data_IF_722504137103
#
_entry.id   IF_722504137103
#
_cell.length_a   1.000
_cell.length_b   1.000
_cell.length_c   1.000
_cell.angle_alpha   90.00
_cell.angle_beta   90.00
_cell.angle_gamma   90.00
#
_symmetry.space_group_name_H-M   'P 1'
#
loop_
_entity.id
_entity.type
_entity.pdbx_description
1 polymer ?
#
# COMPACT_ATOMS: atom_id res chain seq x y z
N UNK A 1 -18.41 0.04 -27.04
CA UNK A 1 -19.01 1.15 -26.35
C UNK A 1 -17.69 1.65 -25.15
N UNK A 2 -16.80 1.54 -25.50
CA UNK A 2 -15.81 1.59 -25.01
C UNK A 2 -14.83 3.09 -24.24
N UNK A 3 -15.34 3.07 -23.01
CA UNK A 3 -15.26 4.72 -22.37
C UNK A 3 -13.95 4.48 -21.29
N UNK A 4 -12.96 5.38 -21.74
CA UNK A 4 -12.09 5.79 -21.07
C UNK A 4 -12.34 5.98 -18.89
N UNK A 5 -11.11 5.25 -18.95
CA UNK A 5 -11.12 5.29 -17.42
C UNK A 5 -10.83 6.27 -16.74
N UNK A 6 -11.14 7.92 -16.56
CA UNK A 6 -10.40 8.94 -16.09
C UNK A 6 -10.12 8.56 -14.60
N UNK A 7 -10.74 7.93 -13.71
CA UNK A 7 -10.54 7.88 -12.13
C UNK A 7 -9.86 7.19 -11.73
N UNK A 8 -9.49 6.78 -10.59
CA UNK A 8 -8.93 5.57 -9.65
C UNK A 8 -9.99 5.32 -8.42
N UNK A 9 -9.41 4.52 -7.22
CA UNK A 9 -10.04 4.78 -6.26
C UNK A 9 -10.46 6.15 -5.41
N UNK A 10 -11.01 6.02 -5.12
CA UNK A 10 -11.61 7.63 -3.89
C UNK A 10 -10.93 7.21 -2.63
N UNK A 11 -9.91 7.89 -2.23
CA UNK A 11 -8.45 8.59 -1.60
C UNK A 11 -9.17 8.96 0.05
N UNK A 12 -8.97 7.81 1.16
CA UNK A 12 -9.30 8.10 2.64
C UNK A 12 -10.96 8.57 2.61
N UNK A 13 -11.42 7.98 2.21
CA UNK A 13 -12.83 8.38 2.00
C UNK A 13 -13.61 10.20 1.94
N UNK A 14 -12.19 10.83 1.46
CA UNK A 14 -12.35 12.47 1.41
C UNK A 14 -13.50 13.16 0.19
N UNK A 15 -13.49 11.98 -0.39
CA UNK A 15 -14.55 12.23 -1.84
C UNK A 15 -13.62 12.71 -2.99
N UNK A 16 -12.22 12.50 -2.55
CA UNK A 16 -11.42 12.89 -3.76
C UNK A 16 -10.74 11.76 -4.56
N UNK A 17 -11.08 11.35 -5.55
CA UNK A 17 -10.66 10.47 -6.09
C UNK A 17 -9.01 10.53 -7.04
N UNK A 18 -8.13 9.20 -7.03
CA UNK A 18 -6.93 9.36 -7.56
C UNK A 18 -7.04 9.45 -9.55
N UNK A 19 -5.66 9.49 -9.50
CA UNK A 19 -5.98 9.44 -11.03
C UNK A 19 -6.07 8.00 -11.87
N UNK A 20 -6.79 7.83 -13.06
CA UNK A 20 -6.41 6.20 -13.65
C UNK A 20 -5.17 5.46 -14.10
N UNK A 21 -4.19 6.59 -13.28
CA UNK A 21 -2.65 5.13 -13.72
C UNK A 21 -2.22 4.29 -13.10
N UNK A 22 -2.93 4.16 -11.87
CA UNK A 22 -2.93 2.48 -11.26
C UNK A 22 -3.57 1.64 -11.76
N UNK A 23 -5.24 2.04 -12.17
CA UNK A 23 -5.99 1.20 -13.19
C UNK A 23 -5.72 0.63 -14.26
N UNK A 24 -4.74 1.30 -15.29
CA UNK A 24 -3.97 1.22 -16.62
C UNK A 24 -2.83 0.19 -16.01
N UNK A 25 -2.45 0.43 -15.20
CA UNK A 25 -1.53 -0.57 -14.37
C UNK A 25 -1.99 -2.14 -14.46
N UNK A 26 -2.94 -2.07 -13.77
CA UNK A 26 -3.24 -2.83 -13.40
C UNK A 26 -4.10 -4.12 -14.61
N UNK A 27 -4.67 -3.34 -15.61
CA UNK A 27 -5.07 -3.48 -16.74
C UNK A 27 -3.37 -4.38 -17.60
N UNK A 28 -2.71 -3.69 -17.83
CA UNK A 28 -1.71 -3.94 -18.34
C UNK A 28 -1.00 -5.30 -17.73
N UNK A 29 -0.69 -5.56 -16.50
CA UNK A 29 -0.57 -6.42 -15.56
C UNK A 29 -1.31 -7.92 -15.96
N UNK A 30 -2.86 -7.56 -15.52
CA UNK A 30 -3.43 -8.81 -16.70
C UNK A 30 -3.61 -8.99 -17.49
N UNK A 31 -3.18 -8.14 -18.27
CA UNK A 31 -2.83 -9.04 -20.13
C UNK A 31 -1.99 -9.38 -20.26
N UNK A 32 -0.82 -9.77 -19.21
CA UNK A 32 0.51 -10.36 -19.47
C UNK A 32 -0.19 -11.82 -19.01
N UNK A 33 -0.69 -12.34 -17.84
CA UNK A 33 -1.27 -13.28 -17.06
C UNK A 33 -2.88 -13.42 -17.58
N UNK A 34 -3.78 -13.15 -18.57
CA UNK A 34 -4.96 -13.60 -19.27
C UNK A 34 -5.97 -13.34 -17.75
N UNK A 35 -5.72 -12.13 -16.83
CA UNK A 35 -6.25 -11.96 -16.01
C UNK A 35 -5.89 -12.58 -14.32
N UNK A 36 -5.22 -13.71 -14.38
CA UNK A 36 -4.63 -14.14 -13.25
C UNK A 36 -3.84 -13.08 -12.23
N UNK A 37 -4.47 -13.40 -11.06
CA UNK A 37 -3.87 -12.09 -10.00
C UNK A 37 -2.48 -12.37 -9.47
N UNK A 38 -1.81 -13.78 -9.74
CA UNK A 38 -0.81 -14.06 -9.16
C UNK A 38 0.62 -12.79 -10.08
N UNK A 39 0.58 -12.33 -11.42
CA UNK A 39 1.04 -11.48 -12.02
C UNK A 39 1.21 -10.05 -11.24
N UNK A 40 0.19 -9.52 -10.36
CA UNK A 40 0.42 -8.19 -9.38
C UNK A 40 1.35 -8.65 -7.91
N UNK A 41 1.69 -10.08 -7.29
CA UNK A 41 2.48 -9.98 -6.52
C UNK A 41 3.54 -10.18 -7.26
N UNK A 42 3.80 -10.72 -8.26
CA UNK A 42 4.94 -11.13 -9.00
C UNK A 42 5.51 -9.21 -9.61
N UNK A 43 4.55 -8.85 -9.44
CA UNK A 43 4.83 -6.98 -10.24
C UNK A 43 5.95 -6.28 -8.75
N UNK A 44 4.98 -6.54 -7.59
CA UNK A 44 5.03 -5.52 -6.52
C UNK A 44 6.29 -6.07 -5.63
N UNK A 45 6.89 -7.28 -5.93
CA UNK A 45 8.06 -7.80 -5.46
C UNK A 45 8.80 -7.37 -6.39
N UNK A 46 8.95 -7.14 -7.76
CA UNK A 46 9.83 -6.22 -8.76
C UNK A 46 9.82 -4.98 -8.29
N UNK A 47 9.19 -4.44 -7.91
CA UNK A 47 8.98 -3.04 -7.34
C UNK A 47 9.95 -3.03 -6.33
N UNK A 48 9.61 -3.62 -5.32
CA UNK A 48 10.67 -3.80 -4.21
C UNK A 48 12.09 -3.50 -4.44
N UNK A 49 12.42 -5.19 -5.36
CA UNK A 49 13.47 -4.91 -6.06
C UNK A 49 14.04 -3.73 -6.75
N UNK A 50 13.67 -2.98 -7.49
CA UNK A 50 13.98 -1.90 -8.08
C UNK A 50 13.77 -0.56 -7.02
N UNK A 51 13.25 -0.85 -6.31
CA UNK A 51 13.33 0.39 -4.86
C UNK A 51 14.94 0.03 -4.51
N UNK A 52 15.34 -1.06 -4.03
CA UNK A 52 16.15 -1.72 -3.31
C UNK A 52 17.57 -0.97 -4.10
N UNK A 53 17.35 -1.20 -5.55
CA UNK A 53 18.63 -1.07 -6.14
C UNK A 53 18.60 1.00 -6.98
N UNK A 54 17.51 1.42 -6.77
CA UNK A 54 17.40 2.74 -6.55
C UNK A 54 18.15 3.37 -5.72
N UNK A 55 17.23 2.70 -4.22
CA UNK A 55 18.22 3.29 -2.80
C UNK A 55 19.62 3.18 -2.80
N UNK A 56 20.18 2.24 -3.38
CA UNK A 56 21.66 2.18 -3.08
C UNK A 56 22.42 2.77 -4.24
N UNK A 57 21.73 3.37 -5.35
CA UNK A 57 22.29 4.26 -6.36
C UNK A 57 22.46 5.83 -5.82
N UNK A 58 20.60 6.13 -5.31
CA UNK A 58 20.60 7.50 -4.37
C UNK A 58 21.46 7.67 -3.59
N UNK A 59 21.67 6.54 -2.28
CA UNK A 59 22.36 6.65 -1.26
C UNK A 59 23.94 6.66 -1.32
N UNK A 60 24.84 6.04 -2.59
CA UNK A 60 25.48 6.40 -2.50
C UNK A 60 25.93 7.23 -3.07
N UNK A 61 25.16 8.02 -4.04
CA UNK A 61 25.67 9.13 -4.71
C UNK A 61 25.53 10.13 -3.91
N UNK A 62 24.17 10.90 -2.60
CA UNK A 62 24.04 11.65 -1.84
C UNK A 62 25.48 11.32 -0.25
N UNK A 63 25.68 10.28 -0.03
CA UNK A 63 26.36 9.62 0.99
C UNK A 63 28.23 9.24 0.77
N UNK A 64 27.93 8.19 1.00
CA UNK A 64 29.32 6.84 0.02
C UNK A 64 28.64 5.41 0.16
N UNK A 65 29.55 4.94 -0.62
CA UNK A 65 28.92 3.09 -0.79
C UNK A 65 28.97 2.64 0.11
N UNK A 66 29.31 2.26 1.64
CA UNK A 66 29.09 2.04 2.60
C UNK A 66 27.80 1.97 3.37
N UNK A 67 27.50 3.09 3.33
CA UNK A 67 25.97 3.74 3.93
C UNK A 67 25.09 3.37 2.83
N UNK A 68 25.10 3.18 1.66
CA UNK A 68 24.19 3.01 0.30
C UNK A 68 23.73 1.27 0.79
N UNK A 69 25.22 0.20 0.92
CA UNK A 69 25.29 -1.16 1.16
C UNK A 69 24.34 -1.33 2.48
N UNK A 70 23.96 -0.59 3.35
CA UNK A 70 24.09 -0.71 4.76
C UNK A 70 22.55 -0.84 4.67
N UNK A 71 22.39 0.72 4.24
CA UNK A 71 20.89 0.88 3.88
C UNK A 71 20.19 -0.20 3.05
N UNK A 72 20.76 -0.53 2.04
CA UNK A 72 20.15 -1.72 1.19
C UNK A 72 19.70 -3.19 2.00
N UNK A 73 20.68 -3.30 2.58
CA UNK A 73 20.74 -4.91 3.74
C UNK A 73 18.85 -3.97 4.27
N UNK A 74 19.59 -2.53 5.16
CA UNK A 74 17.74 -2.80 5.82
C UNK A 74 16.47 -2.43 5.54
N UNK A 75 16.20 -2.01 3.96
CA UNK A 75 15.17 -2.10 3.13
C UNK A 75 15.10 -3.47 2.68
N UNK A 76 16.02 -4.19 1.96
CA UNK A 76 15.71 -5.66 1.16
C UNK A 76 15.63 -6.00 2.28
N UNK A 77 16.27 -6.32 3.39
CA UNK A 77 16.05 -7.55 4.53
C UNK A 77 15.18 -7.47 5.56
N UNK A 78 14.39 -5.86 5.89
CA UNK A 78 13.58 -5.56 6.77
C UNK A 78 11.86 -6.63 6.88
N UNK A 79 11.70 -7.79 7.60
CA UNK A 79 10.67 -8.68 7.57
C UNK A 79 9.13 -7.67 7.24
N UNK A 80 9.64 -6.20 7.79
CA UNK A 80 7.96 -5.58 7.70
C UNK A 80 8.07 -5.12 6.21
N UNK A 81 9.17 -4.43 5.83
CA UNK A 81 9.26 -3.51 4.36
C UNK A 81 8.57 -4.96 3.40
N UNK A 82 9.62 -5.74 3.37
CA UNK A 82 9.37 -7.23 2.51
C UNK A 82 7.66 -7.09 2.21
N UNK A 83 6.99 -7.21 3.40
CA UNK A 83 5.57 -7.88 3.27
C UNK A 83 4.95 -6.71 2.55
N UNK A 84 4.80 -5.17 2.75
CA UNK A 84 4.45 -4.52 2.27
C UNK A 84 5.07 -4.63 0.83
N UNK A 85 5.96 -4.91 0.38
CA UNK A 85 6.62 -4.26 -0.93
C UNK A 85 6.11 -5.79 -1.99
N UNK A 86 5.32 -7.31 -1.23
CA UNK A 86 4.79 -8.51 -1.65
C UNK A 86 3.20 -7.69 -1.50
N UNK A 87 2.31 -6.67 -1.40
CA UNK A 87 1.34 -6.69 -1.64
C UNK A 87 0.98 -5.46 -2.40
N UNK A 88 0.61 -5.84 -3.33
CA UNK A 88 0.75 -4.90 -4.73
C UNK A 88 -0.85 -3.93 -4.58
N UNK A 89 -1.06 -3.31 -4.18
CA UNK A 89 -1.74 -1.76 -3.87
C UNK A 89 -1.59 -0.54 -4.46
N UNK A 90 -2.21 0.34 -4.03
CA UNK A 90 -1.65 2.09 -4.62
C UNK A 90 -0.77 2.41 -3.62
N UNK A 91 -0.56 2.11 -3.04
CA UNK A 91 0.80 2.35 -1.70
C UNK A 91 1.87 2.07 -2.52
N UNK A 92 1.89 1.36 -3.19
CA UNK A 92 3.44 0.31 -3.13
C UNK A 92 4.54 1.07 -3.94
N UNK A 93 3.72 2.26 -5.18
CA UNK A 93 4.54 3.38 -5.59
C UNK A 93 5.81 4.13 -4.53
N UNK A 94 4.76 4.32 -3.00
CA UNK A 94 5.53 5.28 -2.46
C UNK A 94 6.69 5.29 -2.17
N UNK A 95 7.46 4.21 -2.03
CA UNK A 95 8.98 4.04 -1.73
C UNK A 95 9.64 4.45 -2.18
N UNK A 96 9.45 3.90 -4.05
CA UNK A 96 10.06 4.71 -5.06
C UNK A 96 10.29 5.46 -5.34
N UNK A 97 8.79 6.31 -5.03
CA UNK A 97 8.56 7.98 -5.69
C UNK A 97 9.17 8.36 -4.36
N UNK A 98 9.30 8.16 -3.01
CA UNK A 98 9.67 9.06 -1.90
C UNK A 98 10.85 9.11 -2.30
N UNK A 99 11.99 8.20 -2.65
CA UNK A 99 13.67 8.31 -2.52
C UNK A 99 13.88 8.84 -3.90
N UNK A 100 13.33 8.92 -4.77
CA UNK A 100 13.43 9.75 -5.87
C UNK A 100 12.74 10.79 -6.16
N UNK A 101 11.97 11.44 -5.22
CA UNK A 101 11.54 12.66 -5.01
C UNK A 101 12.28 13.42 -4.03
N UNK A 102 12.88 12.93 -3.04
CA UNK A 102 13.64 13.79 -2.04
C UNK A 102 15.30 13.49 -2.59
N UNK A 103 15.76 12.51 -3.66
CA UNK A 103 16.79 12.91 -4.51
C UNK A 103 17.02 13.53 -5.24
N UNK A 104 15.85 13.74 -5.91
CA UNK A 104 15.42 15.37 -7.49
C UNK A 104 15.54 16.53 -6.55
N UNK A 105 14.79 16.69 -5.37
CA UNK A 105 15.23 17.66 -4.58
C UNK A 105 16.55 18.19 -4.06
N UNK A 106 17.29 17.47 -3.46
CA UNK A 106 18.63 17.61 -3.29
C UNK A 106 19.45 18.27 -4.29
N UNK A 107 19.31 17.46 -5.54
CA UNK A 107 20.04 17.61 -6.95
C UNK A 107 19.60 19.26 -7.44
N UNK A 108 18.67 19.61 -7.33
CA UNK A 108 17.94 20.67 -7.40
C UNK A 108 19.44 22.20 -7.09
N UNK A 109 19.88 21.59 -6.19
CA UNK A 109 21.00 22.78 -5.27
C UNK A 109 21.88 23.15 -6.79
N UNK A 110 22.04 21.76 -7.28
CA UNK A 110 23.38 21.58 -8.42
C UNK A 110 22.35 22.15 -9.74
N UNK A 111 21.41 21.58 -10.00
CA UNK A 111 20.91 21.71 -11.19
C UNK A 111 19.66 21.83 -11.18
N UNK A 112 19.44 23.12 -11.87
CA UNK A 112 17.34 23.63 -11.33
C UNK A 112 16.97 22.62 -12.55
N UNK A 113 17.16 21.60 -13.61
CA UNK A 113 16.32 21.02 -14.23
C UNK A 113 15.80 19.92 -13.55
N UNK A 114 16.30 19.27 -12.35
CA UNK A 114 15.72 18.27 -11.57
C UNK A 114 14.21 18.62 -11.24
N UNK A 115 13.70 20.28 -11.04
CA UNK A 115 12.51 20.29 -10.81
C UNK A 115 11.19 19.83 -12.33
N UNK A 116 11.78 19.30 -13.10
CA UNK A 116 11.09 18.51 -14.07
C UNK A 116 10.73 17.49 -13.66
N UNK A 117 11.40 16.70 -13.28
CA UNK A 117 11.41 15.36 -12.55
C UNK A 117 10.37 15.49 -11.11
N UNK A 118 10.48 16.09 -10.14
CA UNK A 118 9.52 17.13 -9.27
C UNK A 118 8.54 16.63 -9.59
N UNK A 119 8.03 17.60 -10.66
CA UNK A 119 6.82 18.42 -11.10
C UNK A 119 6.27 16.62 -11.95
N UNK A 120 6.76 15.51 -12.35
CA UNK A 120 6.90 14.38 -12.85
C UNK A 120 6.28 13.46 -11.95
N UNK A 121 6.83 13.42 -10.52
CA UNK A 121 6.69 12.76 -9.28
C UNK A 121 5.52 13.27 -8.94
N UNK A 122 5.20 14.85 -8.60
CA UNK A 122 4.16 15.50 -7.86
C UNK A 122 2.83 14.82 -9.02
N UNK A 123 2.95 14.93 -10.07
CA UNK A 123 1.58 14.46 -10.80
C UNK A 123 1.17 12.98 -10.97
N UNK A 124 2.73 12.47 -10.83
CA UNK A 124 2.45 10.64 -10.55
C UNK A 124 1.44 10.34 -9.31
N UNK A 125 2.20 10.94 -8.32
CA UNK A 125 1.53 11.07 -6.99
C UNK A 125 -0.08 11.38 -6.72
N UNK A 126 -0.42 11.70 -7.48
CA UNK A 126 -2.13 11.73 -8.31
C UNK A 126 -2.60 10.81 -8.48
N UNK A 127 -2.06 9.75 -9.01
CA UNK A 127 -2.30 8.46 -9.54
C UNK A 127 -2.26 7.66 -8.61
N UNK A 128 -1.38 7.62 -7.80
CA UNK A 128 -0.90 6.40 -7.16
C UNK A 128 -1.40 6.38 -5.58
N UNK A 129 -1.22 7.61 -4.87
CA UNK A 129 -1.25 8.04 -3.67
C UNK A 129 -1.21 9.30 -2.93
N UNK A 130 -2.05 9.89 -2.59
CA UNK A 130 -2.05 11.40 -1.86
C UNK A 130 -0.99 11.92 -0.64
N UNK A 131 -0.54 10.89 0.12
CA UNK A 131 0.33 10.71 1.09
C UNK A 131 1.47 11.12 0.40
N UNK A 132 1.96 11.17 -0.84
CA UNK A 132 3.58 11.75 -1.74
C UNK A 132 3.22 13.39 -1.26
N UNK A 133 1.71 13.90 -1.91
CA UNK A 133 2.01 15.35 -2.08
C UNK A 133 2.55 16.05 -0.91
N UNK A 134 2.48 15.14 0.65
CA UNK A 134 3.56 15.83 1.85
C UNK A 134 4.95 16.26 1.29
N UNK A 135 5.77 15.85 -0.15
CA UNK A 135 6.54 16.39 -0.26
C UNK A 135 6.33 17.13 -1.44
N UNK A 136 5.43 18.31 -1.02
CA UNK A 136 4.92 19.09 -1.55
C UNK A 136 5.95 20.48 -0.76
N UNK A 137 5.67 20.17 0.21
CA UNK A 137 6.49 21.03 1.83
C UNK A 137 7.72 21.16 1.29
N UNK A 138 8.73 20.03 1.21
CA UNK A 138 10.10 20.32 0.94
C UNK A 138 10.28 20.92 -0.81
N UNK A 139 9.36 20.73 -1.47
CA UNK A 139 9.47 21.17 -2.80
C UNK A 139 9.59 22.79 -2.83
N UNK A 140 8.13 23.22 -1.85
CA UNK A 140 8.08 24.18 -2.13
C UNK A 140 9.32 25.33 -1.23
N UNK A 141 9.97 24.42 -0.41
CA UNK A 141 10.93 25.66 0.69
C UNK A 141 12.30 25.58 -0.63
N UNK A 142 12.59 24.19 -1.25
CA UNK A 142 13.49 24.05 -2.96
C UNK A 142 13.45 25.23 -3.54
N UNK A 143 11.92 25.51 -4.43
CA UNK A 143 11.27 26.46 -5.31
C UNK A 143 11.92 27.80 -4.39
N UNK A 144 11.17 27.79 -3.30
CA UNK A 144 12.17 29.53 -2.54
C UNK A 144 13.37 29.69 -3.03
N UNK A 145 14.33 28.72 -2.24
CA UNK A 145 15.72 28.97 -2.15
C UNK A 145 15.74 28.79 -3.53
N UNK A 146 16.09 28.19 -4.48
CA UNK A 146 16.56 28.50 -6.17
C UNK A 146 15.44 29.07 -6.98
N UNK A 147 14.63 29.95 -6.92
CA UNK A 147 14.00 30.41 -7.70
C UNK A 147 14.42 31.61 -8.66
N UNK A 148 15.00 32.05 -8.28
CA UNK A 148 16.11 32.99 -9.46
C UNK A 148 17.16 32.28 -9.99
N UNK A 149 17.46 30.89 -9.92
CA UNK A 149 17.82 29.98 -10.81
C UNK A 149 17.32 29.54 -11.99
N UNK A 150 15.94 29.40 -11.42
CA UNK A 150 15.40 28.44 -12.29
C UNK A 150 14.95 28.76 -13.73
N UNK A 151 15.78 28.42 -14.44
CA UNK A 151 15.14 29.13 -16.13
C UNK A 151 13.79 28.84 -16.62
N UNK A 152 13.63 30.04 -17.23
CA UNK A 152 12.45 30.16 -17.63
C UNK A 152 11.70 28.42 -18.48
N UNK A 153 12.43 27.78 -19.08
CA UNK A 153 12.12 26.85 -19.98
C UNK A 153 11.83 25.59 -19.13
N UNK A 154 12.80 25.28 -17.95
CA UNK A 154 12.44 24.46 -16.60
C UNK A 154 11.10 24.92 -16.30
N UNK A 155 10.80 26.19 -16.07
CA UNK A 155 9.14 26.30 -15.68
C UNK A 155 8.43 25.75 -16.82
N UNK A 156 8.20 25.92 -17.78
CA UNK A 156 7.40 25.78 -19.09
C UNK A 156 7.57 24.14 -19.32
N UNK A 157 8.44 23.20 -18.85
CA UNK A 157 8.77 21.96 -18.60
C UNK A 157 7.86 21.16 -17.61
N UNK A 158 8.34 22.12 -16.38
CA UNK A 158 7.43 21.41 -15.19
C UNK A 158 5.87 21.53 -15.53
N UNK A 159 5.48 22.45 -16.42
CA UNK A 159 4.08 22.79 -16.46
C UNK A 159 3.77 21.62 -17.19
N UNK A 160 4.35 21.78 -18.37
CA UNK A 160 3.75 20.99 -19.56
C UNK A 160 3.78 19.19 -19.07
N UNK A 161 4.88 18.55 -18.65
CA UNK A 161 4.92 17.26 -18.34
C UNK A 161 3.90 17.26 -16.73
N UNK A 162 4.05 18.19 -16.01
CA UNK A 162 2.65 18.21 -14.68
C UNK A 162 0.91 18.12 -15.56
N UNK A 163 0.74 18.86 -16.38
CA UNK A 163 -0.22 18.70 -16.74
C UNK A 163 -0.76 17.53 -18.15
N UNK A 164 0.43 17.08 -18.79
CA UNK A 164 -0.14 15.94 -19.86
C UNK A 164 -0.16 14.98 -18.71
N UNK A 165 0.57 14.51 -17.36
CA UNK A 165 0.74 12.98 -16.39
C UNK A 165 -0.88 13.63 -15.96
N UNK A 166 -1.33 15.15 -15.55
CA UNK A 166 -2.43 14.50 -14.85
C UNK A 166 -3.42 14.99 -15.36
N UNK A 167 -3.33 15.26 -16.97
CA UNK A 167 -4.83 15.41 -17.98
C UNK A 167 -5.85 14.38 -17.89
N UNK A 168 -6.21 12.72 -17.18
CA UNK A 168 -6.91 12.59 -16.76
C UNK A 168 -7.73 12.76 -15.86
N UNK A 169 -7.51 13.29 -15.05
CA UNK A 169 -7.69 14.02 -13.67
C UNK A 169 -8.33 15.23 -14.19
N UNK A 170 -8.23 16.19 -15.30
CA UNK A 170 -8.31 17.08 -15.51
C UNK A 170 -10.11 16.81 -16.29
N UNK A 171 -9.73 16.04 -17.00
CA UNK A 171 -10.73 15.04 -17.99
C UNK A 171 -12.06 15.23 -16.95
N UNK A 172 -11.51 14.22 -15.81
CA UNK A 172 -12.93 14.13 -15.18
C UNK A 172 -13.29 15.32 -14.20
N UNK A 173 -12.43 15.94 -14.01
CA UNK A 173 -12.55 17.69 -13.21
C UNK A 173 -13.75 18.00 -14.02
N UNK A 174 -13.66 18.14 -15.33
CA UNK A 174 -14.56 19.24 -16.20
C UNK A 174 -15.80 18.58 -16.83
N UNK A 175 -15.99 17.12 -16.90
CA UNK A 175 -17.12 16.36 -16.78
C UNK A 175 -17.86 15.97 -15.23
N UNK A 176 -17.18 16.73 -13.96
CA UNK A 176 -18.06 16.22 -13.23
C UNK A 176 -17.89 17.35 -12.32
N UNK A 177 -18.61 18.50 -12.50
CA UNK A 177 -18.46 19.91 -12.05
C UNK A 177 -17.00 20.45 -11.34
N UNK A 178 -15.70 20.04 -11.58
CA UNK A 178 -14.32 20.36 -10.43
C UNK A 178 -14.43 19.55 -9.38
N UNK A 179 -15.40 18.20 -9.15
CA UNK A 179 -15.77 17.56 -8.09
C UNK A 179 -13.98 17.74 -7.48
N UNK A 180 -13.26 17.18 -8.16
CA UNK A 180 -11.55 16.56 -6.84
C UNK A 180 -10.84 17.90 -6.84
N UNK A 181 -11.16 18.65 -7.95
CA UNK A 181 -10.64 20.17 -7.82
C UNK A 181 -11.02 20.99 -6.64
N UNK A 182 -12.13 20.78 -6.31
CA UNK A 182 -13.27 21.38 -5.20
C UNK A 182 -13.22 20.52 -3.93
N UNK A 183 -12.47 19.21 -4.06
CA UNK A 183 -12.61 18.73 -2.38
C UNK A 183 -12.15 19.13 -1.38
N UNK A 184 -10.68 19.81 -1.68
CA UNK A 184 -9.96 20.33 -0.38
C UNK A 184 -11.22 21.51 0.17
N UNK A 185 -11.87 22.12 -0.63
CA UNK A 185 -12.66 22.89 0.06
C UNK A 185 -13.59 22.86 0.47
N UNK A 186 -14.58 21.37 0.16
CA UNK A 186 -15.48 20.64 0.38
C UNK A 186 -15.28 20.32 2.24
N UNK A 187 -14.07 19.49 1.83
CA UNK A 187 -13.59 19.06 3.38
C UNK A 187 -13.12 20.20 4.63
N UNK A 188 -12.92 21.44 4.24
CA UNK A 188 -12.62 22.38 5.29
C UNK A 188 -13.90 23.24 5.27
N UNK A 189 -14.73 23.08 4.40
CA UNK A 189 -15.98 24.33 4.54
C UNK A 189 -17.12 23.15 4.98
N UNK A 190 -17.28 21.99 4.03
CA UNK A 190 -18.68 21.54 4.14
C UNK A 190 -18.52 20.31 4.62
N UNK A 191 -17.68 20.17 5.92
CA UNK A 191 -17.00 18.77 6.68
C UNK A 191 -18.21 17.94 7.38
N UNK A 192 -19.24 17.76 6.98
CA UNK A 192 -20.65 16.97 7.42
C UNK A 192 -20.41 15.41 6.41
N UNK A 193 -19.80 15.74 4.96
CA UNK A 193 -19.57 14.85 4.50
C UNK A 193 -18.81 13.58 4.08
N UNK A 194 -17.36 13.99 4.59
CA UNK A 194 -15.69 13.25 4.23
C UNK A 194 -15.33 12.37 5.30
N UNK A 195 -16.25 11.38 5.95
CA UNK A 195 -15.39 10.53 7.01
C UNK A 195 -14.75 10.89 7.97
N UNK A 196 -13.97 11.80 7.86
CA UNK A 196 -13.18 12.53 8.48
C UNK A 196 -13.73 12.83 9.97
N UNK A 197 -13.29 12.17 11.03
CA UNK A 197 -13.62 12.54 12.47
C UNK A 197 -12.70 14.23 12.63
N UNK A 198 -13.43 14.33 14.04
CA UNK A 198 -12.69 15.84 14.65
C UNK A 198 -11.43 15.57 15.02
N UNK A 199 -10.22 15.94 15.47
CA UNK A 199 -9.30 15.73 15.51
C UNK A 199 -9.15 15.65 17.52
N UNK A 200 -9.04 14.53 18.10
CA UNK A 200 -8.73 13.75 18.91
C UNK A 200 -7.75 13.23 19.75
N UNK A 201 -7.45 13.95 21.11
CA UNK A 201 -6.22 13.32 21.87
C UNK A 201 -6.12 11.52 21.75
N UNK A 202 -6.94 10.70 21.47
CA UNK A 202 -7.22 9.43 21.74
C UNK A 202 -6.31 8.93 20.09
N UNK A 203 -6.64 9.40 18.97
CA UNK A 203 -6.49 9.46 17.69
C UNK A 203 -4.73 9.87 17.70
N UNK A 204 -4.47 10.80 18.62
CA UNK A 204 -2.83 11.30 18.15
C UNK A 204 -2.24 9.59 19.32
N UNK A 205 -2.52 9.82 20.39
CA UNK A 205 -2.06 8.55 21.45
C UNK A 205 -1.90 7.02 20.41
N UNK A 206 -2.93 7.10 19.74
CA UNK A 206 -3.15 5.62 18.48
C UNK A 206 -1.57 6.03 17.47
N UNK A 207 -1.71 6.79 17.08
CA UNK A 207 -1.13 7.10 16.08
C UNK A 207 0.68 7.19 16.58
N UNK A 208 0.65 7.10 17.80
CA UNK A 208 2.25 7.73 18.23
C UNK A 208 2.97 6.39 18.69
N UNK A 209 1.18 5.55 19.15
CA UNK A 209 1.46 4.24 19.79
C UNK A 209 2.21 3.16 18.30
N UNK A 210 1.14 3.78 17.37
CA UNK A 210 1.64 2.70 16.30
C UNK A 210 2.69 3.10 15.47
N UNK A 211 3.55 4.07 15.38
CA UNK A 211 4.69 4.81 15.21
C UNK A 211 5.81 4.28 15.90
N UNK A 212 5.82 4.11 17.28
CA UNK A 212 6.37 3.50 18.10
C UNK A 212 6.64 1.78 17.83
N UNK A 213 5.73 1.64 17.56
CA UNK A 213 5.54 -0.07 17.10
C UNK A 213 6.70 -0.22 15.90
N UNK A 214 5.66 0.12 14.88
CA UNK A 214 6.48 0.15 13.79
C UNK A 214 8.03 0.74 13.41
N UNK A 215 8.35 1.43 14.53
CA UNK A 215 9.67 2.11 14.51
C UNK A 215 11.00 0.68 15.23
N UNK A 216 10.18 -0.13 16.45
CA UNK A 216 10.34 -1.40 16.94
C UNK A 216 10.46 -2.48 15.93
N UNK A 217 9.50 -2.58 14.85
CA UNK A 217 9.32 -3.47 13.91
C UNK A 217 9.85 -3.76 12.78
N UNK A 218 10.53 -2.34 12.17
CA UNK A 218 11.54 -2.33 11.15
C UNK A 218 12.62 -3.34 11.55
N UNK A 219 13.40 -3.12 12.76
CA UNK A 219 14.30 -4.57 13.11
C UNK A 219 13.95 -5.91 13.03
N UNK A 220 13.07 -6.23 13.58
CA UNK A 220 12.92 -7.61 14.43
C UNK A 220 11.02 -7.67 14.52
N UNK A 221 10.36 -8.45 13.71
CA UNK A 221 9.38 -8.64 14.21
C UNK A 221 9.24 -10.85 14.50
N UNK A 222 8.47 -11.15 15.81
CA UNK A 222 8.15 -12.05 16.71
C UNK A 222 8.32 -13.43 15.45
N UNK A 223 8.96 -14.87 15.16
CA UNK A 223 8.47 -15.72 14.95
C UNK A 223 7.34 -16.37 14.88
N UNK A 224 7.27 -17.13 14.44
CA UNK A 224 5.89 -18.01 14.10
C UNK A 224 4.48 -17.10 13.90
N UNK A 225 4.71 -16.21 13.33
CA UNK A 225 3.54 -14.90 12.99
C UNK A 225 2.82 -15.33 11.84
N UNK A 226 1.17 -14.94 11.74
CA UNK A 226 0.96 -14.85 10.72
C UNK A 226 1.21 -13.64 10.32
N UNK A 227 1.12 -13.87 8.70
CA UNK A 227 1.16 -12.73 7.74
C UNK A 227 -0.04 -11.28 7.97
N UNK A 228 -1.37 -11.86 8.78
CA UNK A 228 -2.74 -11.02 9.01
C UNK A 228 -2.04 -10.10 9.54
N UNK A 229 -1.97 -10.84 10.99
CA UNK A 229 -0.95 -9.60 11.78
C UNK A 229 0.05 -9.04 12.22
N UNK A 230 0.54 -8.79 11.03
CA UNK A 230 2.19 -8.17 10.52
C UNK A 230 1.64 -7.20 9.44
N UNK A 231 0.62 -7.53 8.49
CA UNK A 231 0.52 -6.21 7.86
C UNK A 231 -0.87 -6.22 6.84
N UNK A 232 -1.33 -7.31 7.42
CA UNK A 232 -2.91 -6.92 7.22
C UNK A 232 -4.14 -6.68 8.31
N UNK A 233 -4.24 -5.44 8.70
CA UNK A 233 -5.19 -4.66 9.62
C UNK A 233 -6.92 -4.87 9.59
N UNK A 234 -6.94 -6.27 9.10
CA UNK A 234 -8.31 -7.22 9.26
C UNK A 234 -8.62 -7.84 9.85
N UNK A 235 -7.66 -8.34 11.13
CA UNK A 235 -7.72 -9.30 12.61
C UNK A 235 -7.45 -7.30 13.43
N UNK A 236 -8.62 -7.60 14.62
CA UNK A 236 -8.35 -6.34 15.57
C UNK A 236 -6.87 -6.58 16.24
N UNK A 237 -6.12 -7.44 16.03
CA UNK A 237 -5.02 -7.44 16.39
C UNK A 237 -3.55 -7.45 15.49
N UNK A 238 -2.92 -6.72 16.01
CA UNK A 238 -1.88 -6.44 15.22
C UNK A 238 -0.47 -6.30 16.31
N UNK A 239 0.36 -7.00 15.36
CA UNK A 239 2.03 -7.95 16.31
C UNK A 239 2.64 -6.17 17.00
N UNK A 240 2.79 -6.33 18.32
CA UNK A 240 3.17 -4.89 19.02
C UNK A 240 5.01 -4.77 18.56
N UNK A 241 5.33 -3.86 18.29
CA UNK A 241 6.87 -3.61 17.96
C UNK A 241 7.87 -3.95 19.65
N UNK A 242 9.16 -4.13 19.20
CA UNK A 242 9.62 -4.50 20.86
C UNK A 242 10.16 -2.69 21.20
N UNK A 243 9.79 -2.14 22.51
CA UNK A 243 10.13 -0.94 22.92
C UNK A 243 11.80 -0.61 22.81
N UNK A 244 13.25 -1.62 23.11
CA UNK A 244 14.04 -1.34 22.89
C UNK A 244 14.46 -0.94 21.60
N UNK A 245 14.15 -1.77 20.85
CA UNK A 245 14.49 -1.55 18.96
C UNK A 245 13.70 -0.31 18.63
N UNK A 246 12.57 0.21 18.93
CA UNK A 246 11.98 1.39 19.00
C UNK A 246 13.09 2.09 19.20
N UNK A 247 13.60 2.26 20.19
CA UNK A 247 14.23 3.44 21.47
C UNK A 247 15.82 3.47 20.26
N UNK A 248 15.82 2.42 19.84
CA UNK A 248 17.55 2.21 18.88
C UNK A 248 16.97 3.03 17.98
N UNK A 249 16.12 3.19 17.09
CA UNK A 249 15.19 4.08 16.08
C UNK A 249 15.16 5.51 16.64
N UNK A 250 14.52 5.72 17.49
CA UNK A 250 15.15 7.31 18.21
C UNK A 250 16.13 7.77 18.00
N UNK A 251 17.15 7.08 18.69
CA UNK A 251 18.62 7.34 18.43
C UNK A 251 19.27 7.38 17.50
N UNK A 252 18.66 6.70 16.33
CA UNK A 252 19.42 6.84 15.10
C UNK A 252 19.11 7.71 14.55
N UNK A 253 17.13 8.55 14.43
CA UNK A 253 16.70 9.42 14.39
C UNK A 253 17.48 10.71 14.89
N UNK A 254 17.53 10.75 15.96
CA UNK A 254 18.50 11.96 16.80
C UNK A 254 19.86 12.30 16.56
N UNK A 255 20.99 11.51 16.30
CA UNK A 255 21.99 11.57 16.07
C UNK A 255 22.22 11.31 14.34
N UNK A 256 20.93 11.31 13.22
CA UNK A 256 20.83 11.90 12.16
C UNK A 256 21.10 13.04 12.27
N UNK A 257 19.99 13.74 12.63
CA UNK A 257 19.64 15.44 12.29
C UNK A 257 20.48 16.23 14.03
N UNK A 258 21.51 15.30 14.67
CA UNK A 258 22.48 16.21 14.76
C UNK A 258 23.48 15.76 14.30
N UNK A 259 24.14 15.23 13.27
CA UNK A 259 25.46 14.55 12.90
C UNK A 259 25.29 15.14 11.38
N UNK A 260 24.50 14.97 10.84
CA UNK A 260 24.53 14.89 9.19
C UNK A 260 24.22 16.38 8.88
N UNK A 261 25.89 16.85 8.47
CA UNK A 261 25.27 18.36 7.78
C UNK A 261 25.66 18.67 6.26
N UNK A 262 25.90 17.44 5.29
CA UNK A 262 25.20 16.94 4.38
C UNK A 262 24.70 18.06 3.28
N UNK A 263 25.03 18.60 2.08
CA UNK A 263 24.09 19.75 1.49
C UNK A 263 22.97 18.84 1.20
N UNK A 264 21.86 19.75 1.63
CA UNK A 264 20.59 18.79 1.03
C UNK A 264 19.94 18.08 2.30
N UNK A 265 20.86 18.24 3.81
CA UNK A 265 19.96 18.22 5.18
C UNK A 265 18.95 18.34 5.11
N UNK A 266 18.64 19.54 4.97
CA UNK A 266 17.28 20.48 5.36
C UNK A 266 16.03 19.58 4.82
N UNK A 267 16.47 19.20 3.55
CA UNK A 267 15.37 18.28 2.53
C UNK A 267 14.71 16.48 3.35
N UNK A 268 15.65 16.54 3.92
CA UNK A 268 15.59 15.05 5.02
C UNK A 268 15.03 15.70 5.80
N UNK A 269 15.45 16.41 6.57
CA UNK A 269 14.71 16.85 7.84
C UNK A 269 13.11 17.66 7.37
N UNK A 270 13.07 18.21 6.97
CA UNK A 270 10.98 18.73 6.18
C UNK A 270 10.12 17.24 5.86
N UNK A 271 10.89 16.62 4.78
CA UNK A 271 10.35 15.62 4.45
C UNK A 271 10.03 14.54 5.47
N UNK A 272 10.86 14.15 6.44
CA UNK A 272 10.91 13.32 7.84
C UNK A 272 9.61 14.14 8.37
N UNK A 273 9.86 15.53 9.22
CA UNK A 273 9.13 15.82 9.98
C UNK A 273 7.53 15.93 8.98
N UNK A 274 7.65 16.32 7.73
CA UNK A 274 5.99 16.54 7.13
C UNK A 274 5.47 15.18 7.13
N UNK A 275 5.57 14.25 6.99
CA UNK A 275 5.38 12.78 7.10
C UNK A 275 4.81 12.61 8.15
N UNK A 276 6.00 12.70 9.64
CA UNK A 276 5.15 12.62 10.57
C UNK A 276 4.52 13.08 11.06
N UNK A 277 4.42 14.41 11.10
CA UNK A 277 3.45 14.96 11.56
C UNK A 277 1.96 14.94 10.93
N UNK A 278 2.29 15.09 9.85
CA UNK A 278 0.64 14.32 8.87
C UNK A 278 -0.13 12.96 9.64
N UNK A 279 1.23 12.11 9.58
CA UNK A 279 0.71 10.90 10.33
C UNK A 279 0.25 11.32 11.73
N UNK A 280 0.86 11.68 12.65
CA UNK A 280 0.22 12.33 13.77
C UNK A 280 -0.78 12.73 14.11
N UNK A 281 -0.72 14.07 13.26
CA UNK A 281 -2.16 14.54 13.10
C UNK A 281 -3.50 14.21 12.53
N UNK A 282 -3.45 13.27 11.61
CA UNK A 282 -4.64 12.88 11.10
C UNK A 282 -5.63 12.46 11.46
N UNK A 283 -6.76 12.89 11.52
CA UNK A 283 -7.83 12.82 12.87
C UNK A 283 -8.83 11.91 12.50
N UNK A 284 -8.57 10.81 11.60
CA UNK A 284 -9.16 9.46 11.89
C UNK A 284 -8.19 8.19 11.94
N UNK A 285 -8.67 6.90 11.35
CA UNK A 285 -7.85 5.72 11.44
C UNK A 285 -6.41 6.22 10.73
N UNK A 286 -5.32 5.71 11.19
CA UNK A 286 -4.39 6.58 10.05
C UNK A 286 -3.45 4.59 10.09
N UNK A 287 -3.47 4.08 8.74
CA UNK A 287 -2.57 2.79 8.44
C UNK A 287 -1.37 2.92 8.55
N UNK A 288 -0.84 1.35 8.99
CA UNK A 288 1.17 1.66 9.38
C UNK A 288 1.34 1.54 7.73
N UNK A 289 0.79 1.71 6.27
CA UNK A 289 1.48 1.72 5.50
C UNK A 289 1.42 3.16 4.61
N UNK A 290 1.24 4.35 5.44
CA UNK A 290 1.17 5.37 5.71
C UNK A 290 2.56 6.27 6.43
N UNK A 291 3.02 5.18 6.77
CA UNK A 291 4.62 5.34 6.80
C UNK A 291 5.19 4.81 5.82
N UNK A 292 5.00 3.99 4.98
CA UNK A 292 6.17 3.44 3.95
C UNK A 292 7.31 4.43 2.92
N UNK A 293 6.91 5.97 3.23
CA UNK A 293 7.70 7.26 2.52
C UNK A 293 8.78 6.94 3.97
N UNK A 294 8.22 7.53 5.12
CA UNK A 294 9.03 7.59 6.13
C UNK A 294 9.91 6.37 6.56
N UNK A 295 9.38 5.06 6.17
CA UNK A 295 10.46 3.79 6.91
C UNK A 295 11.08 3.71 5.42
N UNK A 296 11.13 4.05 4.10
CA UNK A 296 11.96 4.40 3.24
C UNK A 296 13.11 5.18 3.73
N UNK A 297 12.91 6.32 3.74
CA UNK A 297 13.84 7.65 4.24
C UNK A 297 14.38 7.09 5.53
N UNK A 298 13.85 6.39 6.59
CA UNK A 298 14.59 6.00 7.72
C UNK A 298 15.96 4.63 7.50
N UNK A 299 15.66 3.70 6.76
CA UNK A 299 16.39 2.95 6.26
C UNK A 299 17.35 3.83 6.18
N UNK A 300 17.81 4.87 5.27
CA UNK A 300 19.08 5.48 5.11
C UNK A 300 19.59 5.94 6.32
N UNK A 301 18.95 6.58 7.55
CA UNK A 301 19.10 6.95 8.19
C UNK A 301 20.14 5.75 9.31
N UNK A 302 19.28 4.75 9.39
CA UNK A 302 19.73 3.78 9.90
C UNK A 302 21.03 3.22 9.26
N UNK A 303 21.33 3.44 7.83
CA UNK A 303 22.86 3.02 7.61
C UNK A 303 23.67 4.07 7.62
N UNK A 304 23.33 5.34 7.95
CA UNK A 304 24.49 6.54 8.85
C UNK A 304 24.63 6.26 9.70
N UNK A 305 23.13 5.55 10.76
CA UNK A 305 23.78 5.88 12.07
C UNK A 305 24.84 4.78 11.98
N UNK A 306 24.43 3.32 11.40
CA UNK A 306 25.44 2.33 11.93
C UNK A 306 26.60 2.38 11.36
N UNK A 307 26.94 3.45 10.03
CA UNK A 307 28.49 3.50 9.57
C UNK A 307 28.80 4.71 10.93
N UNK A 308 28.61 4.92 11.98
CA UNK A 308 29.47 5.67 12.84
C UNK A 308 29.88 4.66 13.71
N UNK A 309 29.41 3.35 14.07
CA UNK A 309 29.66 2.26 14.63
C UNK A 309 31.12 1.26 14.11
N UNK A 310 31.69 0.67 15.16
CA UNK A 310 32.76 0.15 14.66
C UNK A 310 32.74 -1.08 13.82
N UNK A 311 33.49 -1.22 12.41
CA UNK A 311 32.99 -2.36 11.48
C UNK A 311 32.87 -3.73 11.93
N UNK A 312 33.50 -4.15 13.26
CA UNK A 312 33.08 -5.51 14.25
C UNK A 312 31.39 -5.63 14.23
N UNK A 313 31.39 -4.32 15.56
CA UNK A 313 30.19 -4.51 15.54
C UNK A 313 28.66 -3.66 14.34
N UNK A 314 29.23 -3.05 13.20
CA UNK A 314 28.67 -3.20 12.19
C UNK A 314 28.37 -4.76 11.63
N UNK A 315 29.08 -5.65 11.24
CA UNK A 315 28.75 -6.94 10.78
C UNK A 315 28.02 -7.50 11.57
N UNK A 316 27.88 -7.75 12.97
CA UNK A 316 27.37 -8.42 13.91
C UNK A 316 25.75 -8.22 13.82
N UNK A 317 25.98 -6.37 13.98
CA UNK A 317 24.66 -6.20 14.16
C UNK A 317 23.52 -6.43 11.99
N UNK A 318 24.20 -6.74 11.77
CA UNK A 318 23.73 -6.98 9.93
C UNK A 318 23.43 -8.61 9.71
N UNK A 319 24.42 -9.05 10.21
CA UNK A 319 24.06 -10.65 10.61
C UNK A 319 23.03 -11.08 11.27
N UNK A 320 22.74 -10.68 12.31
CA UNK A 320 21.92 -10.90 13.24
C UNK A 320 20.87 -10.49 12.82
N UNK A 321 20.41 -9.01 12.13
CA UNK A 321 19.20 -8.38 11.12
C UNK A 321 19.05 -9.65 10.37
N UNK A 322 19.71 -9.72 9.00
CA UNK A 322 19.89 -10.75 8.06
C UNK A 322 19.32 -12.02 8.64
N UNK A 323 19.87 -12.90 9.51
CA UNK A 323 19.06 -14.06 10.16
C UNK A 323 17.94 -13.66 10.60
N UNK A 324 17.55 -12.73 11.76
CA UNK A 324 16.53 -13.18 12.35
C UNK A 324 15.31 -12.46 11.60
N UNK A 325 15.45 -11.56 10.18
CA UNK A 325 14.61 -11.21 9.55
C UNK A 325 13.93 -12.94 8.61
N UNK A 326 15.58 -13.07 8.13
CA UNK A 326 15.25 -14.27 7.07
C UNK A 326 13.55 -15.54 7.85
N UNK A 327 14.75 -15.96 9.27
CA UNK A 327 13.87 -16.81 10.02
C UNK A 327 12.52 -16.21 10.59
N UNK A 328 12.15 -15.03 10.76
CA UNK A 328 11.00 -14.64 10.49
C UNK A 328 10.14 -15.10 9.27
N UNK A 329 10.51 -14.37 8.04
CA UNK A 329 10.11 -14.60 7.12
C UNK A 329 9.94 -15.98 6.63
N UNK A 330 10.72 -17.13 6.85
CA UNK A 330 10.67 -18.43 6.91
C UNK A 330 9.39 -19.33 7.70
N UNK A 331 9.41 -18.42 8.99
CA UNK A 331 8.56 -18.98 9.73
C UNK A 331 7.46 -18.41 10.18
N UNK A 332 7.01 -17.46 9.00
CA UNK A 332 5.47 -17.11 8.47
C UNK A 332 4.23 -17.68 8.23
N UNK A 333 3.59 -18.16 8.83
CA UNK A 333 2.35 -18.46 7.99
C UNK A 333 1.66 -17.48 7.25
N UNK A 334 0.79 -17.84 6.41
CA UNK A 334 -0.63 -17.60 5.18
C UNK A 334 -1.65 -17.85 5.49
N UNK A 335 -2.63 -17.68 6.51
CA UNK A 335 -3.59 -18.89 6.21
C UNK A 335 -4.73 -18.31 5.15
N UNK A 336 -4.68 -16.66 4.47
CA UNK A 336 -5.81 -16.19 4.21
C UNK A 336 -5.26 -15.67 2.58
N UNK A 337 -4.18 -16.23 2.20
CA UNK A 337 -3.22 -15.72 1.07
C UNK A 337 -4.36 -16.44 0.22
N UNK A 338 -3.85 -15.89 -1.29
CA UNK A 338 -4.22 -16.39 -2.51
C UNK A 338 -3.79 -18.08 -2.60
N UNK A 339 -2.87 -18.08 -2.51
CA UNK A 339 -2.47 -20.01 -2.12
C UNK A 339 -4.00 -20.47 -1.69
N UNK A 340 -4.07 -20.15 -0.46
CA UNK A 340 -5.27 -20.98 -0.30
C UNK A 340 -6.63 -20.99 -0.30
N UNK A 341 -6.95 -19.41 -1.23
CA UNK A 341 -8.04 -19.64 -1.64
C UNK A 341 -8.33 -19.76 -3.14
N UNK A 342 -6.95 -20.47 -3.61
CA UNK A 342 -7.20 -21.65 -4.88
C UNK A 342 -7.49 -22.55 -4.53
N UNK A 343 -6.69 -22.92 -3.25
CA UNK A 343 -6.52 -24.65 -2.94
C UNK A 343 -8.77 -24.92 -2.57
N UNK A 344 -9.02 -24.03 -1.99
CA UNK A 344 -10.91 -23.53 -1.42
C UNK A 344 -11.18 -24.07 -2.66
N UNK A 345 -11.24 -23.55 -4.10
CA UNK A 345 -11.99 -23.35 -5.04
C UNK A 345 -11.65 -24.11 -5.45
N UNK A 346 -10.74 -25.25 -6.08
CA UNK A 346 -10.56 -26.20 -6.07
C UNK A 346 -11.14 -27.21 -5.41
N UNK A 347 -11.14 -27.19 -4.19
CA UNK A 347 -12.19 -28.36 -3.27
C UNK A 347 -13.35 -27.82 -3.41
N UNK A 348 -13.88 -26.91 -3.84
CA UNK A 348 -14.96 -26.29 -4.23
C UNK A 348 -15.81 -27.12 -5.82
N UNK A 349 -14.80 -27.08 -6.56
CA UNK A 349 -15.42 -27.11 -8.37
C UNK A 349 -15.49 -28.93 -7.66
N UNK A 350 -14.65 -29.86 -7.04
CA UNK A 350 -14.64 -31.38 -7.06
C UNK A 350 -16.60 -31.86 -6.15
N UNK A 351 -16.54 -30.99 -5.78
CA UNK A 351 -17.98 -30.99 -5.24
C UNK A 351 -19.04 -30.73 -6.27
N UNK A 352 -19.26 -29.38 -6.40
CA UNK A 352 -19.94 -28.58 -7.31
C UNK A 352 -19.86 -29.55 -9.09
N UNK A 353 -19.09 -30.04 -9.15
CA UNK A 353 -18.68 -30.66 -10.49
C UNK A 353 -19.31 -29.83 -11.89
N UNK A 354 -19.90 -29.90 -12.49
CA UNK A 354 -21.18 -29.33 -13.73
C UNK A 354 -22.45 -28.85 -13.69
N UNK A 355 -22.64 -28.93 -11.54
CA UNK A 355 -24.16 -28.09 -11.44
C UNK A 355 -23.96 -26.63 -11.61
N UNK A 356 -24.94 -25.88 -11.41
CA UNK A 356 -25.18 -23.98 -11.44
C UNK A 356 -24.93 -24.17 -10.06
N UNK A 357 -24.62 -23.17 -9.43
CA UNK A 357 -24.30 -22.83 -8.14
C UNK A 357 -24.34 -21.23 -7.65
N UNK A 358 -25.00 -20.78 -6.46
CA UNK A 358 -25.10 -19.79 -6.16
C UNK A 358 -23.85 -19.43 -5.18
N UNK A 359 -23.16 -18.29 -5.17
CA UNK A 359 -22.00 -18.26 -4.10
C UNK A 359 -22.48 -17.19 -2.89
N UNK A 360 -22.58 -17.19 -2.01
CA UNK A 360 -22.74 -16.64 -0.74
C UNK A 360 -21.29 -16.33 0.27
N UNK A 361 -21.00 -15.61 0.74
CA UNK A 361 -20.07 -15.01 1.73
C UNK A 361 -20.44 -14.99 2.89
N UNK A 362 -20.04 -15.19 3.91
CA UNK A 362 -20.56 -15.17 5.18
C UNK A 362 -19.99 -14.55 6.39
N UNK A 363 -20.01 -13.57 6.53
CA UNK A 363 -19.04 -13.10 7.67
C UNK A 363 -19.62 -12.16 8.60
N UNK A 364 -18.88 -11.69 9.91
CA UNK A 364 -19.13 -10.81 10.72
C UNK A 364 -19.21 -9.19 10.95
N UNK A 365 -18.96 -9.14 9.17
CA UNK A 365 -18.75 -7.63 8.76
C UNK A 365 -20.68 -7.05 8.85
N UNK A 366 -20.72 -5.68 8.98
CA UNK A 366 -22.03 -4.90 9.06
C UNK A 366 -22.69 -4.96 7.63
N UNK A 367 -21.82 -5.15 6.65
CA UNK A 367 -22.69 -5.42 5.32
C UNK A 367 -21.83 -6.85 4.79
N UNK A 368 -22.60 -7.69 4.93
CA UNK A 368 -22.37 -9.42 4.94
C UNK A 368 -21.89 -9.49 3.43
N UNK A 369 -22.60 -8.61 2.54
CA UNK A 369 -22.60 -8.72 0.97
C UNK A 369 -20.73 -8.59 0.88
N UNK A 370 -20.53 -8.01 1.59
CA UNK A 370 -18.81 -7.48 1.27
C UNK A 370 -18.05 -8.16 1.90
N UNK A 371 -18.59 -8.90 3.14
CA UNK A 371 -17.26 -10.11 3.98
C UNK A 371 -16.90 -10.83 2.58
N UNK A 372 -15.64 -10.21 3.10
CA UNK A 372 -14.37 -10.89 2.11
C UNK A 372 -14.54 -10.90 0.77
N UNK A 373 -15.25 -9.58 0.33
CA UNK A 373 -15.77 -9.21 -1.25
C UNK A 373 -14.22 -9.86 -2.33
N UNK A 374 -14.72 -10.26 -3.48
CA UNK A 374 -13.57 -10.80 -4.31
C UNK A 374 -13.48 -12.23 -4.27
N UNK A 375 -14.31 -13.17 -3.97
CA UNK A 375 -14.84 -14.66 -4.02
C UNK A 375 -15.15 -14.90 -4.97
N UNK A 376 -16.30 -13.79 -5.54
CA UNK A 376 -16.94 -14.17 -6.85
C UNK A 376 -16.07 -13.93 -8.28
N UNK A 377 -15.12 -13.16 -8.11
CA UNK A 377 -13.78 -12.99 -8.85
C UNK A 377 -13.18 -14.41 -8.96
N UNK A 378 -12.60 -14.46 -8.17
CA UNK A 378 -12.04 -15.53 -7.93
C UNK A 378 -12.04 -17.26 -8.03
N UNK A 379 -13.30 -17.21 -7.88
CA UNK A 379 -14.32 -18.40 -8.45
C UNK A 379 -14.41 -18.21 -10.05
N UNK A 380 -14.65 -16.94 -11.04
CA UNK A 380 -14.93 -16.98 -12.22
C UNK A 380 -13.64 -17.04 -13.22
N UNK A 381 -11.93 -16.62 -11.98
CA UNK A 381 -10.65 -16.75 -12.88
C UNK A 381 -9.99 -18.21 -12.15
N UNK A 382 -10.68 -18.61 -11.07
CA UNK A 382 -9.44 -20.34 -10.85
C UNK A 382 -10.75 -20.99 -10.44
N UNK A 383 -12.07 -21.15 -10.78
CA UNK A 383 -13.05 -22.20 -11.08
C UNK A 383 -13.90 -22.14 -12.31
N UNK A 384 -15.15 -21.90 -11.63
CA UNK A 384 -16.56 -21.92 -12.63
C UNK A 384 -17.17 -20.38 -12.00
N UNK A 385 -17.35 -19.61 -13.31
CA UNK A 385 -18.47 -18.44 -12.96
C UNK A 385 -19.47 -18.85 -12.17
N UNK A 386 -20.09 -18.38 -10.80
CA UNK A 386 -21.52 -18.49 -10.37
C UNK A 386 -22.50 -17.74 -10.67
N UNK A 387 -23.52 -18.64 -10.73
CA UNK A 387 -24.55 -18.48 -11.49
C UNK A 387 -25.74 -17.22 -10.63
N UNK A 388 -25.21 -17.04 -9.56
CA UNK A 388 -25.19 -15.77 -8.99
C UNK A 388 -24.72 -15.56 -7.56
N UNK A 389 -24.35 -14.48 -7.22
CA UNK A 389 -23.70 -14.44 -5.96
C UNK A 389 -24.42 -12.88 -4.94
N UNK A 390 -24.02 -13.14 -3.74
CA UNK A 390 -24.42 -12.02 -2.67
C UNK A 390 -24.18 -10.74 -2.96
N UNK A 391 -23.02 -11.03 -3.64
CA UNK A 391 -22.03 -9.49 -4.26
C UNK A 391 -22.88 -8.48 -5.06
N UNK A 392 -23.48 -9.27 -5.75
CA UNK A 392 -24.42 -9.18 -7.27
C UNK A 392 -25.44 -7.88 -7.03
N UNK A 393 -26.02 -8.07 -5.78
CA UNK A 393 -26.63 -6.62 -5.59
C UNK A 393 -25.86 -5.48 -5.53
N UNK A 394 -24.95 -5.33 -5.44
CA UNK A 394 -23.75 -4.25 -5.45
C UNK A 394 -23.05 -4.08 -6.90
N UNK A 395 -22.45 -5.25 -7.38
CA UNK A 395 -21.70 -4.74 -7.67
C UNK A 395 -21.79 -6.07 -9.31
N UNK A 396 -23.38 -6.22 -9.41
CA UNK A 396 -23.55 -7.15 -10.12
C UNK A 396 -23.54 -6.23 -11.83
N UNK A 397 -23.81 -5.18 -11.30
CA UNK A 397 -23.76 -3.95 -12.63
C UNK A 397 -22.43 -4.32 -13.61
N UNK A 398 -21.48 -4.68 -12.86
CA UNK A 398 -20.12 -5.25 -13.91
C UNK A 398 -20.20 -6.89 -14.41
N UNK A 399 -21.05 -7.37 -14.29
CA UNK A 399 -21.10 -8.59 -14.12
C UNK A 399 -22.41 -9.22 -14.88
N UNK A 400 -23.33 -8.16 -15.85
CA UNK A 400 -24.67 -8.12 -15.75
C UNK A 400 -25.26 -9.37 -16.40
N UNK A 401 -24.65 -9.42 -17.56
CA UNK A 401 -24.40 -10.56 -18.53
C UNK A 401 -24.37 -11.69 -18.12
N UNK A 402 -23.78 -12.14 -16.85
CA UNK A 402 -23.57 -13.49 -15.95
C UNK A 402 -24.18 -13.95 -14.70
N UNK A 403 -24.92 -12.79 -14.50
CA UNK A 403 -26.13 -13.10 -13.38
C UNK A 403 -27.60 -14.13 -13.94
N UNK A 404 -27.50 -15.43 -14.02
CA UNK A 404 -28.47 -16.28 -14.29
C UNK A 404 -29.92 -15.41 -13.41
N UNK A 405 -30.68 -16.02 -14.58
CA UNK A 405 -32.22 -15.62 -14.10
C UNK A 405 -33.03 -17.17 -13.41
N UNK A 406 -32.13 -18.33 -13.65
CA UNK A 406 -32.72 -19.46 -13.36
C UNK A 406 -32.32 -19.76 -12.04
N UNK A 407 -32.57 -20.00 -11.38
CA UNK A 407 -32.68 -20.74 -9.87
C UNK A 407 -31.18 -22.19 -9.63
N UNK A 408 -30.69 -21.32 -8.89
CA UNK A 408 -29.12 -22.40 -8.86
C UNK A 408 -29.33 -23.68 -8.59
N UNK A 409 -29.17 -25.09 -8.95
CA UNK A 409 -28.88 -26.59 -8.27
C UNK A 409 -28.14 -26.44 -7.03
N UNK A 410 -27.01 -25.60 -6.58
CA UNK A 410 -26.60 -25.73 -5.41
C UNK A 410 -26.34 -24.66 -4.94
N UNK A 411 -26.12 -24.21 -3.35
CA UNK A 411 -25.62 -23.36 -2.41
C UNK A 411 -24.36 -23.31 -1.90
N UNK A 412 -23.37 -22.49 -2.70
CA UNK A 412 -21.89 -22.52 -1.59
C UNK A 412 -21.85 -21.15 -0.95
N UNK A 413 -21.46 -21.67 0.39
CA UNK A 413 -21.16 -20.71 1.21
C UNK A 413 -19.45 -20.93 2.08
N UNK A 414 -19.02 -19.83 1.51
CA UNK A 414 -17.74 -19.63 1.88
C UNK A 414 -17.60 -18.13 3.18
N UNK A 415 -17.27 -19.08 4.54
CA UNK A 415 -17.23 -18.55 5.88
C UNK A 415 -15.68 -18.33 6.38
N UNK A 416 -15.18 -17.22 7.06
CA UNK A 416 -14.04 -17.29 7.83
C UNK A 416 -14.32 -17.93 9.61
N UNK A 417 -16.00 -17.80 9.66
CA UNK A 417 -16.02 -18.55 11.09
C UNK A 417 -16.56 -19.64 10.71
N UNK A 418 -16.77 -20.53 11.51
CA UNK A 418 -17.77 -21.78 11.61
C UNK A 418 -19.24 -21.30 11.66
N UNK A 419 -20.10 -22.19 10.70
CA UNK A 419 -21.34 -21.59 10.86
C UNK A 419 -22.45 -22.72 11.32
N UNK A 420 -23.58 -22.99 11.74
CA UNK A 420 -24.66 -23.43 12.23
C UNK A 420 -25.77 -23.10 10.91
N UNK A 421 -25.52 -23.95 9.65
CA UNK A 421 -26.52 -23.91 9.17
C UNK A 421 -27.80 -25.34 9.40
N UNK A 422 -29.07 -24.82 9.51
CA UNK A 422 -30.04 -25.65 9.40
C UNK A 422 -30.69 -26.46 8.16
N UNK A 423 -30.14 -26.99 7.42
CA UNK A 423 -29.88 -27.28 6.01
C UNK A 423 -29.21 -28.28 5.67
N UNK A 424 -29.56 -29.48 5.04
CA UNK A 424 -28.86 -30.98 4.97
C UNK A 424 -27.73 -30.70 4.48
N UNK A 425 -26.02 -30.43 4.98
CA UNK A 425 -24.97 -30.21 4.05
C UNK A 425 -25.21 -31.08 3.51
N UNK A 426 -24.64 -31.33 1.79
CA UNK A 426 -23.75 -32.23 0.78
C UNK A 426 -22.01 -32.38 1.47
N UNK A 427 -21.92 -31.31 1.42
CA UNK A 427 -20.17 -31.30 2.11
C UNK A 427 -19.92 -29.72 3.10
N UNK A 428 -19.10 -30.43 3.57
CA UNK A 428 -18.13 -29.12 4.87
C UNK A 428 -17.16 -29.60 4.57
N UNK A 429 -16.31 -28.59 4.43
CA UNK A 429 -14.84 -28.75 4.51
C UNK A 429 -14.11 -27.09 5.15
N UNK A 430 -12.66 -27.45 5.24
CA UNK A 430 -12.05 -26.27 5.79
C UNK A 430 -10.49 -25.82 5.11
N UNK A 431 -9.79 -24.80 4.35
CA UNK A 431 -9.05 -24.21 3.52
C UNK A 431 -8.25 -23.57 4.20
N UNK A 432 -7.18 -23.40 5.47
CA UNK A 432 -6.81 -22.22 5.68
C UNK A 432 -7.38 -21.89 6.51
N UNK A 433 -7.96 -20.83 6.69
CA UNK A 433 -9.16 -20.24 7.93
C UNK A 433 -10.42 -20.18 7.29
N UNK A 434 -10.65 -20.43 6.14
CA UNK A 434 -11.61 -20.48 5.53
C UNK A 434 -12.84 -21.92 5.68
N UNK A 435 -14.15 -21.51 5.88
CA UNK A 435 -14.96 -23.26 5.90
C UNK A 435 -15.73 -23.19 4.51
N UNK A 436 -15.98 -24.11 4.08
CA UNK A 436 -17.12 -24.21 2.71
C UNK A 436 -18.20 -25.07 3.08
N UNK A 437 -19.18 -24.29 2.37
CA UNK A 437 -20.27 -25.11 3.05
C UNK A 437 -20.89 -25.30 1.69
N UNK A 438 -21.88 -26.69 1.35
CA UNK A 438 -22.07 -26.93 0.33
C UNK A 438 -23.77 -27.69 0.41
N UNK A 439 -24.96 -27.00 -0.46
CA UNK A 439 -26.15 -27.70 0.28
C UNK A 439 -26.62 -27.66 -1.08
N UNK A 440 -27.99 -28.30 -1.33
CA UNK A 440 -28.72 -28.30 -2.47
C UNK A 440 -29.79 -26.91 -2.10
N UNK A 441 -30.06 -26.31 -3.22
CA UNK A 441 -30.87 -25.41 -3.28
C UNK A 441 -32.46 -26.09 -3.09
N UNK A 442 -33.15 -25.76 -2.54
CA UNK A 442 -34.58 -26.51 -2.14
C UNK A 442 -35.11 -25.28 -2.88
N UNK A 443 -35.73 -26.16 -3.75
CA UNK A 443 -37.04 -25.78 -4.72
C UNK A 443 -38.51 -24.89 -3.83
#
# INVERSE_FOLDING_TARGET
>A
NFHPIWIGVSQANINFYLGSGFIYLNYLLFLIKNGDLVVLAYFSALLGIATVIVLFFVVRDLFDRKIAFITSIFYGCSTLINYYDRRFWNPSFIPLISILYVYALIKTNKDTRWFILIAILTAASFHFHLLLLLFMIPTIYSVIKNFRKIKWYTWVLMVIFYLVIISPLIVFDLNHNFDNLLAPYKIIFEGKKTGLYFFSFESIKSHINSLVSTLGRIWFIRLNSNLQDIVLETNTYKIPGNIFLALISCAALFWFFIKNRKNGYQIFFISIVSILFAYIVYPSYNPEYYLMGFLTLFTIIIGFFLNSLPKKLICIVISFFILANLLTVLTTTNDYGLTMKKQFIMKTMSYVNNKTFSLETAGSLPNPQFAYAGWRLLFKIYGKTPARSNIDTELGWIYADEISKSDPELHVIVSENPLSLNHKLIQQFQEGKYYGYIYQNSR
#
